data_IF_726955619688
#
_entry.id   IF_726955619688
#
_cell.length_a   1.000
_cell.length_b   1.000
_cell.length_c   1.000
_cell.angle_alpha   90.00
_cell.angle_beta   90.00
_cell.angle_gamma   90.00
#
_symmetry.space_group_name_H-M   'P 1'
#
loop_
_entity.id
_entity.type
_entity.pdbx_description
1 polymer ?
#
# COMPACT_ATOMS: atom_id res chain seq x y z
N UNK A 1 -12.91 34.88 12.33
CA UNK A 1 -13.04 33.04 12.35
C UNK A 1 -12.08 32.92 11.61
N UNK A 2 -11.18 32.21 11.15
CA UNK A 2 -10.39 31.46 10.27
C UNK A 2 -11.10 30.17 9.71
N UNK A 3 -11.33 30.24 8.51
CA UNK A 3 -11.42 29.13 7.96
C UNK A 3 -10.41 28.45 7.60
N UNK A 4 -10.22 27.29 8.47
CA UNK A 4 -9.26 26.00 8.10
C UNK A 4 -9.85 25.46 7.06
N UNK A 5 -8.91 25.79 5.77
CA UNK A 5 -9.18 24.61 4.65
C UNK A 5 -9.03 23.34 5.33
N UNK A 6 -9.61 22.57 4.14
CA UNK A 6 -9.65 20.87 4.00
C UNK A 6 -8.35 20.44 4.58
N UNK A 7 -8.35 19.64 5.83
CA UNK A 7 -7.10 18.85 6.34
C UNK A 7 -7.58 17.10 6.05
N UNK A 8 -6.33 17.24 5.00
CA UNK A 8 -6.12 15.44 4.32
C UNK A 8 -5.49 14.58 5.41
N UNK A 9 -6.28 13.78 5.68
CA UNK A 9 -5.80 12.78 7.24
C UNK A 9 -5.22 11.19 6.10
N UNK A 10 -4.00 10.89 5.94
CA UNK A 10 -3.37 10.15 5.65
C UNK A 10 -2.99 9.05 7.27
N UNK A 11 -3.64 7.51 6.72
CA UNK A 11 -3.27 6.86 7.41
C UNK A 11 -2.45 5.46 6.70
N UNK A 12 -1.07 5.27 7.50
CA UNK A 12 -0.30 4.49 7.20
C UNK A 12 -0.46 3.43 7.74
N UNK A 13 -0.52 2.06 7.53
CA UNK A 13 -0.49 0.86 8.12
C UNK A 13 1.28 -0.03 7.96
N UNK A 14 1.88 0.14 8.82
CA UNK A 14 3.68 -0.52 8.42
C UNK A 14 3.02 -1.90 8.65
N UNK A 15 3.29 -2.79 8.16
CA UNK A 15 2.82 -4.16 8.54
C UNK A 15 4.44 -5.06 8.26
N UNK A 16 4.56 -6.20 9.01
CA UNK A 16 5.80 -7.08 9.28
C UNK A 16 5.44 -8.22 9.72
N UNK A 17 6.21 -8.98 10.39
CA UNK A 17 6.59 -10.08 11.52
C UNK A 17 6.64 -9.27 12.53
N UNK A 18 5.95 -10.28 13.47
CA UNK A 18 6.32 -9.50 15.30
C UNK A 18 7.71 -9.54 15.31
N UNK A 19 8.39 -9.80 14.80
CA UNK A 19 10.51 -9.66 14.88
C UNK A 19 10.51 -8.26 14.13
N UNK A 20 9.99 -7.75 13.38
CA UNK A 20 10.37 -6.53 12.74
C UNK A 20 9.32 -5.50 13.61
N UNK A 21 8.47 -5.18 14.32
CA UNK A 21 7.74 -4.57 14.92
C UNK A 21 8.10 -3.42 15.55
N UNK A 22 9.17 -4.38 16.38
CA UNK A 22 9.79 -2.87 17.24
C UNK A 22 11.01 -1.50 16.91
N UNK A 23 11.01 -2.76 15.16
CA UNK A 23 12.38 -1.79 14.52
C UNK A 23 11.52 -0.43 13.67
N UNK A 24 10.23 -0.74 13.55
CA UNK A 24 9.28 0.31 12.73
C UNK A 24 8.79 0.85 13.73
N UNK A 25 8.53 0.70 14.57
CA UNK A 25 8.35 1.79 16.03
C UNK A 25 9.14 2.39 16.29
N UNK A 26 10.73 2.25 16.54
CA UNK A 26 11.90 2.64 16.43
C UNK A 26 11.98 4.12 15.62
N UNK A 27 11.77 2.86 14.25
CA UNK A 27 11.78 4.25 12.78
C UNK A 27 10.42 5.20 12.72
N UNK A 28 9.62 5.02 13.34
CA UNK A 28 8.37 5.55 13.00
C UNK A 28 8.95 6.72 14.22
N UNK A 29 9.26 6.56 15.68
CA UNK A 29 9.76 7.65 16.41
C UNK A 29 11.10 8.20 16.49
N UNK A 30 11.70 7.59 15.49
CA UNK A 30 12.87 8.48 14.98
C UNK A 30 12.82 9.34 13.86
N UNK A 31 11.32 9.55 12.90
CA UNK A 31 10.92 9.93 11.97
C UNK A 31 9.88 11.20 11.68
N UNK A 32 9.66 10.88 13.35
CA UNK A 32 8.11 11.41 13.79
C UNK A 32 8.18 13.19 13.75
N UNK A 33 9.25 13.72 13.53
CA UNK A 33 9.58 14.86 13.02
C UNK A 33 8.96 15.33 11.45
N UNK A 34 8.76 14.34 10.97
CA UNK A 34 8.33 14.36 9.49
C UNK A 34 6.90 14.51 9.49
N UNK A 35 5.93 14.24 9.95
CA UNK A 35 4.37 14.11 10.59
C UNK A 35 3.60 14.68 11.64
N UNK A 36 4.73 14.63 12.79
CA UNK A 36 4.43 15.67 13.97
C UNK A 36 4.13 17.65 13.86
N UNK A 37 4.61 17.83 12.56
CA UNK A 37 4.71 19.48 12.38
C UNK A 37 2.86 19.69 11.65
N UNK A 38 2.17 20.38 11.91
CA UNK A 38 1.29 21.07 11.15
C UNK A 38 1.27 20.78 9.49
N UNK A 39 0.83 20.10 8.65
CA UNK A 39 0.50 20.66 7.51
C UNK A 39 1.50 20.99 6.83
N UNK A 40 2.34 19.82 6.32
CA UNK A 40 3.41 20.34 5.32
C UNK A 40 3.14 21.17 4.03
N UNK A 41 2.99 22.19 3.84
CA UNK A 41 2.73 23.36 2.84
C UNK A 41 2.92 22.41 1.40
N UNK A 42 2.17 21.67 0.93
CA UNK A 42 2.22 21.40 -0.70
C UNK A 42 1.89 22.43 -1.77
N UNK A 43 2.69 22.63 -2.12
CA UNK A 43 2.67 24.25 -3.40
C UNK A 43 1.98 23.07 -4.22
N UNK A 44 0.47 23.21 -4.43
CA UNK A 44 0.52 22.61 -5.85
C UNK A 44 0.12 23.70 -6.59
N UNK A 45 -0.41 23.54 -8.16
CA UNK A 45 -0.39 24.59 -9.05
C UNK A 45 -1.28 25.92 -9.36
N UNK A 46 -2.24 25.40 -8.10
CA UNK A 46 -3.33 26.46 -7.41
C UNK A 46 -3.35 26.89 -5.76
N UNK A 47 -2.97 27.71 -5.51
CA UNK A 47 -3.21 28.78 -4.32
C UNK A 47 -3.75 27.94 -3.35
N UNK A 48 -4.04 26.86 -3.69
CA UNK A 48 -5.15 26.27 -2.04
C UNK A 48 -4.10 25.10 -0.88
N UNK A 49 -3.88 26.21 -0.38
CA UNK A 49 -3.51 25.37 1.25
C UNK A 49 -4.27 24.41 1.42
N UNK A 50 -3.50 23.21 1.41
CA UNK A 50 -4.11 21.81 2.18
C UNK A 50 -3.11 21.36 3.03
N UNK A 51 -3.53 21.22 4.44
CA UNK A 51 -3.08 20.64 5.66
C UNK A 51 -3.32 19.17 5.36
N UNK A 52 -2.16 18.73 5.44
CA UNK A 52 -1.70 17.33 5.99
C UNK A 52 -1.28 16.76 7.00
N UNK A 53 -2.10 15.82 7.52
CA UNK A 53 -1.81 15.10 9.12
C UNK A 53 -1.45 13.72 8.72
N UNK A 54 -0.63 13.34 9.02
CA UNK A 54 0.18 11.91 8.91
C UNK A 54 -0.41 10.78 10.14
N UNK A 55 -1.06 10.09 10.31
CA UNK A 55 -0.88 8.92 11.18
C UNK A 55 -0.40 7.50 11.05
N UNK A 56 1.02 6.89 11.24
CA UNK A 56 1.57 6.18 10.96
C UNK A 56 1.36 4.83 12.27
N UNK A 57 0.93 3.76 11.80
CA UNK A 57 0.69 2.61 12.60
C UNK A 57 1.56 1.53 12.59
N UNK A 58 2.49 0.81 13.62
CA UNK A 58 3.16 -0.68 13.17
C UNK A 58 1.75 -1.57 13.36
N UNK A 59 1.87 -2.49 12.61
CA UNK A 59 1.04 -3.83 12.78
C UNK A 59 1.51 -5.18 12.64
N UNK A 60 1.18 -5.63 13.13
CA UNK A 60 1.66 -7.32 12.42
C UNK A 60 0.72 -8.18 11.39
N UNK A 61 1.39 -8.38 10.64
CA UNK A 61 0.43 -9.29 9.30
C UNK A 61 1.59 -10.11 9.26
N UNK A 62 1.29 -11.40 9.50
CA UNK A 62 2.00 -12.70 8.95
C UNK A 62 0.73 -13.41 7.52
N UNK A 63 1.83 -13.58 6.03
CA UNK A 63 0.78 -13.76 5.15
C UNK A 63 0.73 -15.21 5.09
N UNK A 64 1.50 -15.97 5.88
CA UNK A 64 0.77 -17.62 6.31
C UNK A 64 0.13 -17.75 7.30
N UNK A 65 -0.69 -16.44 7.99
CA UNK A 65 -1.57 -16.31 8.93
C UNK A 65 -3.25 -15.88 8.74
N UNK A 66 -4.40 -15.90 8.86
CA UNK A 66 -5.12 -15.41 9.01
C UNK A 66 -5.00 -13.49 9.17
N UNK A 67 -5.61 -12.83 7.65
CA UNK A 67 -5.32 -11.57 8.26
C UNK A 67 -6.09 -10.89 9.46
N UNK A 68 -5.70 -10.56 10.66
CA UNK A 68 -6.26 -10.05 11.91
C UNK A 68 -7.42 -8.80 11.62
N UNK A 69 -8.46 -8.40 12.69
CA UNK A 69 -9.35 -7.73 12.08
C UNK A 69 -8.82 -6.44 12.99
N UNK A 70 -7.68 -6.13 13.19
CA UNK A 70 -6.62 -5.24 13.73
C UNK A 70 -6.29 -4.55 12.62
N UNK A 71 -6.20 -5.05 11.59
CA UNK A 71 -5.38 -4.50 10.43
C UNK A 71 -6.15 -3.45 9.45
N UNK A 72 -7.54 -3.80 9.55
CA UNK A 72 -8.58 -3.06 9.07
C UNK A 72 -9.00 -1.58 9.82
N UNK A 73 -9.18 -0.46 9.20
CA UNK A 73 -9.24 0.63 9.33
C UNK A 73 -10.47 0.98 10.35
N UNK A 74 -10.45 1.28 11.45
CA UNK A 74 -12.22 1.44 11.89
C UNK A 74 -12.08 3.14 12.03
N UNK A 75 -13.38 3.21 11.85
CA UNK A 75 -13.77 4.36 12.00
C UNK A 75 -14.17 4.47 13.12
N UNK A 76 -13.81 5.47 14.18
CA UNK A 76 -13.95 5.84 15.61
C UNK A 76 -15.53 6.01 16.00
N UNK A 77 -16.45 6.91 15.25
CA UNK A 77 -17.82 7.21 15.72
C UNK A 77 -18.79 5.64 15.06
N UNK A 78 -18.38 5.45 13.99
CA UNK A 78 -19.40 4.63 13.39
C UNK A 78 -19.08 3.15 13.33
N UNK A 79 -17.73 2.38 13.60
CA UNK A 79 -17.19 1.46 14.01
C UNK A 79 -17.10 0.55 12.60
N UNK A 80 -16.89 1.53 11.73
CA UNK A 80 -17.35 0.92 9.83
C UNK A 80 -15.80 0.61 9.85
N UNK A 81 -15.28 -0.63 9.29
CA UNK A 81 -14.15 -0.77 8.55
C UNK A 81 -14.04 -0.05 7.07
N UNK A 82 -12.91 0.79 6.34
CA UNK A 82 -12.42 0.97 5.54
C UNK A 82 -11.97 0.63 4.76
N UNK A 83 -11.99 0.55 3.23
CA UNK A 83 -11.16 -0.33 2.25
C UNK A 83 -10.13 0.72 2.77
N UNK A 84 -8.22 -0.32 2.52
CA UNK A 84 -7.41 0.58 2.11
C UNK A 84 -7.68 1.27 0.50
N UNK A 85 -6.91 2.67 0.25
CA UNK A 85 -7.26 3.05 -1.34
C UNK A 85 -5.36 2.32 -1.49
N UNK A 86 -4.33 2.01 -1.21
CA UNK A 86 -3.19 2.07 -1.79
C UNK A 86 -2.69 0.89 -0.82
N UNK A 87 -2.30 -0.65 -1.26
CA UNK A 87 -1.23 -1.34 -0.80
C UNK A 87 0.03 -1.60 -1.45
N UNK A 88 1.29 -1.14 -0.58
CA UNK A 88 2.55 -0.41 -0.82
C UNK A 88 3.50 -1.87 -1.04
N UNK A 89 4.17 -2.67 -1.67
CA UNK A 89 4.87 -3.43 -1.19
C UNK A 89 6.05 -3.11 -2.07
N UNK A 90 7.20 -3.73 -0.94
CA UNK A 90 8.74 -3.42 -1.95
C UNK A 90 9.63 -4.59 -1.54
N UNK A 91 10.23 -4.98 -2.78
CA UNK A 91 10.76 -6.37 -2.34
C UNK A 91 10.28 -7.65 -1.62
N UNK A 92 9.14 -7.87 -1.99
CA UNK A 92 8.85 -8.99 -0.88
C UNK A 92 8.21 -10.68 -2.40
N UNK A 93 9.28 -10.11 -3.27
CA UNK A 93 8.90 -11.13 -4.31
C UNK A 93 10.39 -12.56 -4.24
N UNK A 94 10.86 -12.18 -3.39
CA UNK A 94 12.36 -13.05 -2.92
C UNK A 94 11.95 -14.73 -3.15
N UNK A 95 10.68 -15.04 -2.30
CA UNK A 95 10.61 -16.33 -1.52
C UNK A 95 9.45 -16.94 -2.63
N UNK A 96 10.01 -17.59 -3.53
CA UNK A 96 8.72 -18.13 -4.62
C UNK A 96 7.87 -19.06 -3.54
N UNK A 97 8.38 -19.79 -2.11
CA UNK A 97 7.25 -20.65 -1.63
C UNK A 97 6.43 -19.63 -1.07
N UNK A 98 6.47 -18.60 -0.89
CA UNK A 98 5.40 -17.60 0.17
C UNK A 98 4.33 -16.88 -1.20
N UNK A 99 4.39 -17.09 -2.35
CA UNK A 99 3.49 -16.29 -3.26
C UNK A 99 2.25 -17.14 -2.72
N UNK A 100 1.81 -18.12 -2.77
CA UNK A 100 0.59 -18.37 -2.24
C UNK A 100 -0.09 -17.93 -0.92
N UNK A 101 0.43 -17.52 0.08
CA UNK A 101 0.53 -16.67 0.92
C UNK A 101 0.33 -15.28 0.88
N UNK A 102 0.99 -14.90 -0.11
CA UNK A 102 1.04 -13.38 -0.16
C UNK A 102 -0.28 -12.82 -1.18
N UNK A 103 -0.11 -13.82 -2.05
CA UNK A 103 -1.90 -13.48 -2.95
C UNK A 103 -2.96 -13.87 -2.26
N UNK A 104 -3.00 -14.69 -1.70
CA UNK A 104 -4.28 -15.04 -0.62
C UNK A 104 -4.26 -13.76 0.67
N UNK A 105 -3.09 -13.20 0.93
CA UNK A 105 -3.22 -12.08 1.48
C UNK A 105 -3.70 -10.39 1.03
N UNK A 106 -3.55 -10.58 -0.43
CA UNK A 106 -3.50 -9.47 -1.41
C UNK A 106 -4.69 -9.26 -1.92
N UNK A 107 -5.43 -11.23 -1.79
CA UNK A 107 -7.11 -10.85 -2.13
C UNK A 107 -7.56 -10.69 -1.61
N UNK A 108 -7.25 -10.80 0.06
CA UNK A 108 -8.32 -10.29 1.37
C UNK A 108 -8.41 -9.14 1.24
N UNK A 109 -7.07 -8.45 1.43
CA UNK A 109 -6.79 -6.71 1.41
C UNK A 109 -7.84 -6.13 0.19
N UNK A 110 -7.59 -6.86 -0.81
CA UNK A 110 -8.85 -6.43 -1.84
C UNK A 110 -10.38 -6.81 -1.78
N UNK A 111 -10.96 -7.54 -1.07
CA UNK A 111 -12.11 -7.67 -1.02
C UNK A 111 -13.05 -6.86 0.01
N UNK A 112 -12.37 -6.51 0.85
CA UNK A 112 -13.65 -6.15 2.37
C UNK A 112 -12.63 -4.58 2.64
N UNK A 113 -13.48 -4.17 2.89
CA UNK A 113 -15.68 -4.30 2.76
C UNK A 113 -16.27 -3.20 2.01
N UNK A 114 -17.21 -3.79 1.32
CA UNK A 114 -18.13 -3.12 0.51
C UNK A 114 -18.29 -1.43 0.49
N UNK A 115 -17.52 -0.60 0.11
CA UNK A 115 -18.22 0.50 -0.21
C UNK A 115 -18.26 0.52 -2.30
N UNK A 116 -19.46 1.27 -2.22
CA UNK A 116 -19.29 1.56 -4.25
C UNK A 116 -18.08 2.74 -4.03
N UNK A 117 -17.34 2.03 -5.06
CA UNK A 117 -16.19 2.70 -5.27
C UNK A 117 -14.89 1.54 -5.94
N UNK A 118 -14.11 2.32 -6.29
CA UNK A 118 -12.35 1.36 -6.44
C UNK A 118 -12.30 0.63 -5.26
N UNK A 119 -12.08 -0.69 -5.66
CA UNK A 119 -10.79 -1.00 -5.07
C UNK A 119 -9.24 -1.05 -4.64
N UNK A 120 -8.94 -1.01 -3.30
CA UNK A 120 -6.97 -0.56 -3.21
C UNK A 120 -6.48 -1.21 -4.42
N UNK A 121 -6.09 -0.04 -4.92
CA UNK A 121 -4.67 -0.52 -5.80
C UNK A 121 -3.80 -1.06 -4.84
N UNK A 122 -2.47 -1.59 -5.90
CA UNK A 122 -1.35 -2.43 -5.22
C UNK A 122 0.10 -1.92 -6.03
N UNK A 123 0.60 -1.28 -5.16
CA UNK A 123 1.89 -0.76 -5.85
C UNK A 123 3.26 -2.02 -5.58
N UNK A 124 3.81 -2.07 -6.75
CA UNK A 124 4.65 -3.02 -6.14
C UNK A 124 6.11 -2.64 -6.68
N UNK A 125 7.17 -2.36 -6.19
CA UNK A 125 8.67 -2.12 -5.96
C UNK A 125 8.97 -3.77 -6.63
N UNK A 126 9.29 -4.28 -7.45
CA UNK A 126 10.21 -5.34 -7.79
C UNK A 126 11.50 -5.04 -8.52
N UNK A 127 12.49 -5.93 -7.63
CA UNK A 127 13.58 -6.40 -7.96
C UNK A 127 14.26 -7.00 -8.16
N UNK A 128 14.66 -7.72 -10.01
CA UNK A 128 14.47 -9.02 -10.48
C UNK A 128 16.13 -9.92 -9.86
N UNK A 129 15.92 -11.13 -8.78
CA UNK A 129 17.06 -11.87 -8.63
C UNK A 129 16.97 -13.13 -9.11
N UNK A 130 15.90 -13.35 -9.45
CA UNK A 130 15.85 -14.81 -9.93
C UNK A 130 14.68 -14.65 -10.64
N UNK A 131 14.49 -15.90 -11.86
CA UNK A 131 13.37 -15.76 -13.25
C UNK A 131 12.30 -16.36 -12.33
N UNK A 132 12.46 -16.91 -11.89
CA UNK A 132 11.49 -18.01 -10.64
C UNK A 132 10.39 -17.06 -9.73
N UNK A 133 10.72 -15.92 -9.56
CA UNK A 133 10.21 -15.01 -8.69
C UNK A 133 8.74 -14.40 -9.83
N UNK A 134 8.83 -14.50 -11.37
CA UNK A 134 7.81 -14.01 -11.98
C UNK A 134 6.56 -14.86 -12.78
N UNK A 135 7.04 -16.00 -11.73
CA UNK A 135 5.92 -16.76 -11.41
C UNK A 135 4.51 -16.00 -10.84
N UNK A 136 4.96 -14.93 -10.12
CA UNK A 136 3.57 -14.58 -9.14
C UNK A 136 2.75 -13.66 -10.13
N UNK A 137 3.20 -13.16 -10.87
CA UNK A 137 2.49 -12.50 -11.85
C UNK A 137 0.77 -13.08 -12.49
N UNK A 138 1.60 -14.61 -12.84
CA UNK A 138 0.89 -15.85 -13.59
C UNK A 138 -0.53 -16.19 -12.37
N UNK A 139 -0.15 -16.14 -11.50
CA UNK A 139 -0.48 -16.58 -10.33
C UNK A 139 -1.30 -15.85 -9.68
N UNK A 140 -0.81 -14.68 -10.07
CA UNK A 140 -1.80 -13.28 -9.68
C UNK A 140 -3.17 -13.18 -11.00
N UNK A 141 -2.61 -13.28 -11.70
CA UNK A 141 -3.84 -13.43 -13.07
C UNK A 141 -4.83 -14.36 -13.16
N UNK A 142 -4.40 -15.70 -12.20
CA UNK A 142 -5.70 -16.98 -12.31
C UNK A 142 -6.28 -16.10 -10.77
N UNK A 143 -6.15 -15.48 -10.14
CA UNK A 143 -6.88 -14.92 -9.01
C UNK A 143 -7.71 -13.71 -9.13
N UNK A 144 -7.64 -13.26 -10.56
CA UNK A 144 -8.31 -12.33 -11.10
C UNK A 144 -7.63 -10.98 -10.79
N UNK A 145 -6.04 -11.10 -10.26
CA UNK A 145 -5.28 -9.32 -9.90
C UNK A 145 -4.65 -9.47 -11.19
N UNK A 146 -4.40 -8.41 -11.75
CA UNK A 146 -3.31 -8.13 -12.98
C UNK A 146 -2.54 -6.82 -12.27
N UNK A 147 -1.30 -7.09 -12.76
CA UNK A 147 -0.23 -6.23 -12.48
C UNK A 147 0.49 -5.41 -13.79
N UNK A 148 0.34 -4.35 -14.05
CA UNK A 148 0.81 -3.58 -14.98
C UNK A 148 1.95 -2.73 -14.86
N UNK A 149 3.07 -3.50 -15.70
CA UNK A 149 4.71 -2.71 -15.48
C UNK A 149 4.23 -0.57 -15.80
N UNK A 150 4.69 0.08 -14.84
CA UNK A 150 4.42 1.64 -14.74
C UNK A 150 5.69 2.25 -15.43
N UNK A 151 6.67 1.80 -14.50
CA UNK A 151 8.05 2.51 -14.62
C UNK A 151 8.67 1.33 -14.20
N UNK A 152 10.26 2.07 -14.38
CA UNK A 152 11.31 1.19 -14.32
C UNK A 152 12.60 2.19 -13.86
N UNK A 153 13.18 2.17 -12.61
CA UNK A 153 13.75 3.23 -12.08
C UNK A 153 15.16 2.52 -11.56
N UNK A 154 16.49 3.27 -12.35
CA UNK A 154 17.64 2.85 -12.37
C UNK A 154 18.12 2.65 -10.62
N UNK A 155 18.11 1.22 -9.89
CA UNK A 155 18.53 1.48 -8.75
C UNK A 155 19.92 2.03 -8.58
N UNK A 156 20.67 2.19 -7.06
CA UNK A 156 21.94 1.76 -6.62
C UNK A 156 22.73 0.98 -7.52
N UNK A 157 22.27 0.17 -7.60
CA UNK A 157 22.94 -1.49 -8.48
C UNK A 157 21.80 -1.95 -9.32
N UNK A 158 22.88 -2.40 -10.49
CA UNK A 158 21.59 -3.72 -11.40
C UNK A 158 21.15 -4.25 -11.02
N UNK A 159 20.44 -5.41 -11.38
CA UNK A 159 19.72 -4.72 -12.30
C UNK A 159 18.28 -3.60 -11.97
N UNK A 160 17.57 -2.50 -12.38
CA UNK A 160 16.88 -1.56 -12.51
C UNK A 160 16.03 -2.69 -11.21
N UNK A 161 14.95 -1.28 -10.15
CA UNK A 161 13.99 -1.66 -10.18
C UNK A 161 12.25 -1.23 -11.01
N UNK A 162 11.72 -2.51 -11.16
CA UNK A 162 10.89 -1.87 -11.28
C UNK A 162 9.57 -1.77 -10.53
N UNK A 163 8.34 -0.94 -11.05
CA UNK A 163 7.65 -0.49 -10.92
C UNK A 163 5.77 -1.05 -11.47
N UNK A 164 5.15 -1.61 -10.80
CA UNK A 164 3.87 -2.32 -10.86
C UNK A 164 3.20 -1.95 -10.46
N UNK A 165 2.07 -1.53 -10.76
CA UNK A 165 0.43 -1.16 -10.26
C UNK A 165 -0.08 -2.11 -10.59
N UNK A 166 -1.05 -3.22 -9.68
CA UNK A 166 -1.65 -4.07 -9.54
C UNK A 166 -3.22 -3.80 -8.86
N UNK A 167 -3.99 -4.66 -8.85
CA UNK A 167 -5.15 -4.61 -8.25
C UNK A 167 -6.17 -5.65 -9.36
N UNK A 168 -7.30 -5.29 -9.00
CA UNK A 168 -8.76 -6.47 -9.61
C UNK A 168 -8.31 -6.11 -11.60
N UNK A 169 -8.40 -7.02 -12.24
CA UNK A 169 -8.37 -6.66 -13.63
C UNK A 169 -9.15 -5.27 -14.24
N UNK A 170 -10.35 -5.17 -13.46
CA UNK A 170 -11.62 -4.40 -14.16
C UNK A 170 -11.26 -3.15 -13.16
N UNK A 171 -10.29 -2.87 -12.26
CA UNK A 171 -10.06 -1.66 -11.50
C UNK A 171 -8.52 -0.74 -12.42
N UNK A 172 -8.05 -1.75 -12.39
CA UNK A 172 -6.72 -1.38 -13.58
C UNK A 172 -6.91 -1.04 -14.42
N UNK A 173 -7.73 -2.05 -15.43
CA UNK A 173 -7.85 -1.25 -16.65
C UNK A 173 -9.06 -0.14 -16.75
N UNK A 174 -9.44 0.24 -15.96
CA UNK A 174 -10.30 1.56 -15.74
C UNK A 174 -9.50 2.89 -15.46
N UNK A 175 -8.09 2.81 -14.96
CA UNK A 175 -7.13 3.81 -14.87
C UNK A 175 -6.82 4.01 -16.25
N UNK A 176 -6.55 3.16 -16.99
CA UNK A 176 -5.82 3.29 -18.36
C UNK A 176 -7.16 3.63 -19.72
N UNK A 177 -8.52 3.39 -19.22
CA UNK A 177 -9.48 3.40 -20.73
C UNK A 177 -9.86 4.49 -21.28
N UNK A 178 -8.84 5.77 -20.04
CA UNK A 178 -9.37 7.53 -20.65
C UNK A 178 -8.04 8.21 -20.91
N UNK A 179 -6.71 7.21 -21.24
CA UNK A 179 -5.96 7.62 -21.77
C UNK A 179 -5.75 7.54 -22.85
#
# INVERSE_FOLDING_TARGET
MGDSGPVIHVRILATDLPSAIELIDHNKASNSHLFNGNARRFEGLEDTRRACEIELHAAELDWDSPIPSSIWPRDHNSGAQYPFDVIIMADVTYNTASFRALLDTITGLLREPRAPGLSAIVLLAYKSRDPAERTLWTDAQSRGITFVLVDTVKGVREPAVEIWLGGWERDVRSIWADT
#
